data_IF_364027606051
#
_entry.id   IF_364027606051
#
_cell.length_a   1.000
_cell.length_b   1.000
_cell.length_c   1.000
_cell.angle_alpha   90.00
_cell.angle_beta   90.00
_cell.angle_gamma   90.00
#
_symmetry.space_group_name_H-M   'P 1'
#
loop_
_entity.id
_entity.type
_entity.pdbx_description
1 polymer ?
#
# COMPACT_ATOMS: atom_id res chain seq x y z
N UNK A 1 27.12 19.79 21.78
CA UNK A 1 26.08 20.12 21.88
C UNK A 1 25.46 20.47 20.21
N UNK A 2 26.34 19.32 19.87
CA UNK A 2 26.10 19.23 18.30
C UNK A 2 25.44 18.31 17.72
N UNK A 3 24.23 17.88 18.04
CA UNK A 3 23.42 16.51 17.92
C UNK A 3 21.73 16.97 17.56
N UNK A 4 21.67 17.77 18.13
CA UNK A 4 20.10 18.75 17.92
C UNK A 4 19.85 18.64 16.64
N UNK A 5 20.45 19.71 16.12
CA UNK A 5 20.14 20.39 14.68
C UNK A 5 20.20 19.12 13.35
N UNK A 6 21.01 18.37 13.37
CA UNK A 6 21.03 17.07 12.04
C UNK A 6 19.96 16.64 12.34
N UNK A 7 19.36 15.77 13.43
CA UNK A 7 17.90 15.34 13.46
C UNK A 7 16.98 15.47 12.90
N UNK A 8 16.77 17.04 13.38
CA UNK A 8 15.33 18.03 13.33
C UNK A 8 15.58 18.34 11.23
N UNK A 9 16.96 18.40 10.32
CA UNK A 9 16.86 18.07 9.32
C UNK A 9 16.54 16.81 8.66
N UNK A 10 17.06 15.71 9.37
CA UNK A 10 16.76 14.61 8.75
C UNK A 10 15.16 14.16 8.57
N UNK A 11 14.42 14.52 9.77
CA UNK A 11 12.66 14.08 9.78
C UNK A 11 12.41 15.32 9.18
N UNK A 12 12.85 16.35 8.62
CA UNK A 12 11.63 17.37 7.96
C UNK A 12 12.50 16.85 6.59
N UNK A 13 13.69 16.14 5.68
CA UNK A 13 13.55 16.11 4.89
C UNK A 13 13.06 14.82 4.44
N UNK A 14 13.26 13.61 5.31
CA UNK A 14 12.20 12.34 5.17
C UNK A 14 10.55 12.95 4.95
N UNK A 15 9.98 13.88 6.15
CA UNK A 15 8.52 14.11 5.70
C UNK A 15 8.37 14.63 3.71
N UNK A 16 9.18 15.63 3.90
CA UNK A 16 9.03 16.13 2.16
C UNK A 16 9.00 15.20 1.14
N UNK A 17 10.34 14.53 0.89
CA UNK A 17 10.46 13.14 0.22
C UNK A 17 9.21 12.14 0.35
N UNK A 18 8.70 11.37 1.56
CA UNK A 18 7.36 10.65 1.48
C UNK A 18 6.04 11.45 0.88
N UNK A 19 6.50 12.92 0.68
CA UNK A 19 5.43 13.66 0.60
C UNK A 19 5.14 13.58 -1.12
N UNK A 20 6.22 13.66 -1.86
CA UNK A 20 6.78 13.72 -3.17
C UNK A 20 6.32 12.74 -3.98
N UNK A 21 7.21 11.29 -3.13
CA UNK A 21 6.55 9.87 -3.75
C UNK A 21 5.12 9.57 -3.16
N UNK A 22 4.65 9.97 -2.21
CA UNK A 22 3.32 9.59 -1.62
C UNK A 22 2.64 9.86 -2.73
N UNK A 23 2.27 11.39 -3.09
CA UNK A 23 0.89 11.22 -4.17
C UNK A 23 1.11 10.17 -5.35
N UNK A 24 2.67 10.55 -5.97
CA UNK A 24 2.34 9.28 -7.25
C UNK A 24 1.95 7.91 -6.87
N UNK A 25 2.47 7.55 -5.73
CA UNK A 25 2.37 6.36 -5.63
C UNK A 25 0.94 6.28 -4.95
N UNK A 26 0.24 6.39 -4.78
CA UNK A 26 -1.10 6.81 -3.96
C UNK A 26 -1.82 7.08 -5.01
N UNK A 27 -2.29 7.51 -6.37
CA UNK A 27 -2.44 7.38 -7.71
C UNK A 27 -2.37 6.12 -8.46
N UNK A 28 -0.90 5.35 -8.43
CA UNK A 28 -0.91 4.47 -8.93
C UNK A 28 -1.95 3.10 -8.07
N UNK A 29 -1.83 3.42 -6.62
CA UNK A 29 -2.76 2.33 -6.18
C UNK A 29 -4.51 2.63 -6.46
N UNK A 30 -4.49 3.95 -6.19
CA UNK A 30 -5.77 4.32 -6.80
C UNK A 30 -6.62 3.86 -8.32
N UNK A 31 -5.14 3.58 -9.06
CA UNK A 31 -5.51 3.36 -10.53
C UNK A 31 -5.55 1.83 -10.67
N UNK A 32 -4.37 1.13 -9.52
CA UNK A 32 -4.66 -0.24 -9.51
C UNK A 32 -6.32 -0.63 -8.81
N UNK A 33 -6.69 -0.32 -7.76
CA UNK A 33 -8.00 -0.59 -7.13
C UNK A 33 -9.02 -0.48 -8.41
N UNK A 34 -9.05 0.42 -9.02
CA UNK A 34 -10.19 0.46 -10.63
C UNK A 34 -9.70 -0.35 -11.10
N UNK A 35 -8.44 -1.06 -11.79
CA UNK A 35 -8.44 -1.77 -12.73
C UNK A 35 -8.82 -3.25 -11.96
N UNK A 36 -9.01 -3.47 -10.42
CA UNK A 36 -9.06 -4.59 -9.80
C UNK A 36 -10.54 -4.71 -10.00
N UNK A 37 -11.28 -3.59 -9.78
CA UNK A 37 -12.71 -3.10 -9.83
C UNK A 37 -13.68 -4.06 -11.26
N UNK A 38 -12.26 -3.58 -12.14
CA UNK A 38 -12.73 -3.70 -13.85
C UNK A 38 -12.39 -4.95 -14.16
N UNK A 39 -11.51 -5.54 -13.85
CA UNK A 39 -10.91 -6.97 -13.97
C UNK A 39 -12.15 -8.07 -13.14
N UNK A 40 -12.70 -7.69 -11.91
CA UNK A 40 -14.07 -8.65 -11.53
C UNK A 40 -15.43 -8.21 -12.45
N UNK A 41 -15.47 -6.84 -12.86
CA UNK A 41 -16.56 -6.80 -13.64
C UNK A 41 -16.41 -8.04 -14.75
N UNK A 42 -15.44 -7.41 -16.09
CA UNK A 42 -15.64 -8.17 -17.59
C UNK A 42 -15.50 -9.92 -16.90
N UNK A 43 -14.59 -9.99 -15.92
CA UNK A 43 -14.83 -11.84 -15.04
C UNK A 43 -16.04 -11.74 -15.48
N UNK A 44 -17.11 -11.68 -14.58
CA UNK A 44 -18.50 -11.28 -14.46
C UNK A 44 -19.00 -11.96 -15.40
N UNK A 45 -18.58 -10.44 -15.99
CA UNK A 45 -19.37 -10.89 -18.01
C UNK A 45 -19.17 -12.14 -18.66
N UNK A 46 -17.51 -12.72 -18.65
CA UNK A 46 -17.04 -13.35 -19.36
C UNK A 46 -17.45 -14.62 -18.94
N UNK A 47 -17.93 -14.90 -17.64
CA UNK A 47 -18.35 -16.02 -16.97
C UNK A 47 -19.98 -16.50 -17.56
N UNK A 48 -20.44 -15.87 -18.63
CA UNK A 48 -22.00 -15.77 -19.29
C UNK A 48 -21.89 -16.76 -20.48
N UNK A 49 -20.29 -16.70 -21.07
CA UNK A 49 -19.99 -17.45 -22.08
C UNK A 49 -18.81 -18.76 -21.83
N UNK A 50 -19.53 -19.91 -21.89
CA UNK A 50 -19.19 -20.90 -21.68
C UNK A 50 -17.44 -21.20 -22.25
N UNK A 51 -17.20 -20.65 -23.50
CA UNK A 51 -15.86 -20.55 -23.98
C UNK A 51 -15.11 -19.76 -23.52
N UNK A 52 -15.36 -18.94 -22.86
CA UNK A 52 -14.57 -17.62 -22.26
C UNK A 52 -14.42 -17.82 -20.88
N UNK A 53 -14.86 -19.06 -20.27
CA UNK A 53 -15.15 -18.95 -19.00
C UNK A 53 -13.15 -19.64 -18.20
N UNK A 54 -12.44 -19.68 -19.07
CA UNK A 54 -11.55 -20.45 -18.38
C UNK A 54 -10.55 -18.82 -18.53
N UNK A 55 -10.57 -18.07 -19.57
CA UNK A 55 -10.41 -16.73 -19.21
C UNK A 55 -10.47 -15.73 -18.39
N UNK A 56 -12.39 -15.79 -17.97
CA UNK A 56 -12.46 -15.39 -17.13
C UNK A 56 -11.98 -15.60 -15.74
N UNK A 57 -12.04 -17.05 -15.45
CA UNK A 57 -11.09 -17.35 -14.10
C UNK A 57 -9.87 -17.19 -14.25
N UNK A 58 -8.97 -17.21 -15.08
CA UNK A 58 -7.65 -16.74 -14.80
C UNK A 58 -7.59 -15.02 -14.13
N UNK A 59 -8.67 -14.55 -15.20
CA UNK A 59 -8.89 -12.71 -14.82
C UNK A 59 -9.38 -12.59 -13.37
N UNK A 60 -9.60 -13.37 -12.69
CA UNK A 60 -10.55 -13.36 -11.44
C UNK A 60 -9.32 -13.92 -10.26
N UNK A 61 -8.54 -14.70 -10.40
CA UNK A 61 -7.41 -15.07 -9.80
C UNK A 61 -6.42 -13.77 -9.63
N UNK A 62 -5.93 -13.55 -11.13
CA UNK A 62 -5.07 -12.26 -11.11
C UNK A 62 -5.68 -10.85 -10.36
N UNK A 63 -6.90 -10.82 -10.13
CA UNK A 63 -7.56 -9.82 -9.59
C UNK A 63 -7.65 -9.98 -8.20
N UNK A 64 -8.05 -11.12 -7.81
CA UNK A 64 -7.87 -11.44 -6.00
C UNK A 64 -6.27 -11.35 -5.37
N UNK A 65 -5.39 -11.52 -6.45
CA UNK A 65 -3.89 -11.76 -5.77
C UNK A 65 -3.21 -10.45 -5.90
N UNK A 66 -4.35 -9.10 -6.85
CA UNK A 66 -3.99 -7.62 -6.88
C UNK A 66 -4.42 -7.16 -5.67
N UNK A 67 -5.83 -7.77 -5.43
CA UNK A 67 -6.57 -7.10 -4.61
C UNK A 67 -5.95 -7.26 -3.13
N UNK A 68 -5.12 -8.26 -2.72
CA UNK A 68 -4.67 -8.26 -1.74
C UNK A 68 -3.51 -7.35 -1.11
N UNK A 69 -2.46 -7.09 -2.37
CA UNK A 69 -1.72 -5.81 -2.20
C UNK A 69 -1.92 -4.74 -1.10
N UNK A 70 -3.23 -3.81 -1.48
CA UNK A 70 -3.36 -3.51 0.01
C UNK A 70 -3.37 -3.20 1.46
N UNK A 71 -4.46 -4.63 1.75
CA UNK A 71 -4.06 -5.08 2.96
C UNK A 71 -2.96 -5.30 3.53
N UNK A 72 -2.29 -5.98 2.45
CA UNK A 72 -0.66 -6.45 3.24
C UNK A 72 -0.29 -5.04 3.49
N UNK A 73 -0.07 -3.78 2.72
CA UNK A 73 0.93 -2.62 2.94
C UNK A 73 0.34 -2.61 4.36
N UNK A 74 -1.07 -2.03 4.19
CA UNK A 74 -1.37 -1.70 5.35
C UNK A 74 -0.61 -2.03 6.76
N UNK A 75 -0.88 -3.96 6.71
CA UNK A 75 -0.53 -4.61 7.70
C UNK A 75 0.99 -4.51 7.86
N UNK A 76 1.96 -4.06 7.26
CA UNK A 76 3.82 -4.21 7.23
C UNK A 76 3.46 -2.86 8.22
N UNK A 77 2.97 -1.37 7.34
CA UNK A 77 3.04 -0.38 7.63
C UNK A 77 2.84 -0.07 9.40
N UNK A 78 1.68 -1.14 10.25
CA UNK A 78 1.11 -0.95 11.46
C UNK A 78 1.91 -1.77 11.99
N UNK A 79 2.85 -2.34 11.67
CA UNK A 79 4.30 -3.49 12.49
C UNK A 79 4.92 -2.58 13.09
N UNK A 80 5.16 -1.21 11.82
CA UNK A 80 6.52 -0.95 12.08
C UNK A 80 6.53 0.12 12.70
N UNK A 81 5.40 0.79 12.37
CA UNK A 81 4.88 1.86 13.44
C UNK A 81 4.87 1.47 14.92
N UNK A 82 4.04 0.47 15.42
CA UNK A 82 4.25 0.30 16.77
C UNK A 82 5.65 -0.60 17.53
N UNK A 83 6.66 -0.42 16.72
CA UNK A 83 7.83 -0.34 17.26
C UNK A 83 8.47 0.80 17.38
N UNK A 84 7.94 1.73 16.48
CA UNK A 84 8.71 3.01 16.87
C UNK A 84 7.79 3.73 17.97
N UNK A 85 6.74 3.60 18.14
CA UNK A 85 6.25 4.59 19.29
C UNK A 85 6.43 3.51 20.82
N UNK A 86 7.17 2.40 20.63
CA UNK A 86 7.59 1.69 21.87
C UNK A 86 8.78 2.19 22.47
N UNK A 87 9.92 2.83 21.33
CA UNK A 87 11.21 2.96 21.54
C UNK A 87 10.93 4.80 22.28
N UNK A 88 9.87 5.69 21.73
CA UNK A 88 9.99 6.74 22.32
C UNK A 88 9.08 6.82 23.76
N UNK A 89 8.53 5.88 24.00
CA UNK A 89 8.31 5.95 25.16
C UNK A 89 8.94 5.24 26.59
N UNK A 90 9.92 4.44 26.20
CA UNK A 90 11.21 4.38 27.24
C UNK A 90 11.93 4.97 27.71
N UNK A 91 12.74 6.18 26.50
CA UNK A 91 13.48 7.33 26.67
C UNK A 91 12.79 8.52 27.38
N UNK A 92 11.71 8.52 27.56
CA UNK A 92 10.83 9.61 28.65
C UNK A 92 10.93 8.70 29.81
N UNK A 93 11.02 8.07 30.03
CA UNK A 93 10.96 7.52 31.46
C UNK A 93 12.48 7.14 32.43
N UNK A 94 13.16 7.33 31.55
CA UNK A 94 14.78 7.22 32.10
C UNK A 94 15.17 8.39 32.24
#
# INVERSE_FOLDING_TARGET
>A
MQNRRDNDYVEVLLGKYDLFFKKSYQIIYNINDFLIALWFLIGSILFFYESLKNIGIWLFVIASVQYSIRPLIRIIHSIHLKRYIQQKDRDHRA
#
